data_IF_787075846167
#
_entry.id   IF_787075846167
#
_cell.length_a   1.000
_cell.length_b   1.000
_cell.length_c   1.000
_cell.angle_alpha   90.00
_cell.angle_beta   90.00
_cell.angle_gamma   90.00
#
_symmetry.space_group_name_H-M   'P 1'
#
loop_
_entity.id
_entity.type
_entity.pdbx_description
1 polymer ?
#
# COMPACT_ATOMS: atom_id res chain seq x y z
N UNK A 1 -6.44 2.47 -2.05
CA UNK A 1 -6.76 1.64 -0.84
C UNK A 1 -7.32 0.35 -1.51
N UNK A 2 -6.80 -0.86 -1.16
CA UNK A 2 -7.18 -2.38 -1.11
C UNK A 2 -7.91 -2.55 0.24
N UNK A 3 -9.16 -3.52 -0.29
CA UNK A 3 -9.73 -3.83 1.14
C UNK A 3 -9.25 -5.53 0.79
N UNK A 4 -8.95 -5.98 1.73
CA UNK A 4 -8.64 -7.73 2.08
C UNK A 4 -9.28 -8.17 3.01
N UNK A 5 -9.94 -9.02 3.38
CA UNK A 5 -10.62 -9.87 4.63
C UNK A 5 -10.88 -9.05 5.46
N UNK A 6 -11.71 -7.56 5.17
CA UNK A 6 -11.90 -6.38 5.98
C UNK A 6 -10.67 -5.30 6.38
N UNK A 7 -9.86 -5.80 5.74
CA UNK A 7 -8.93 -4.58 6.33
C UNK A 7 -8.28 -3.99 5.03
N UNK A 8 -8.27 -2.40 6.01
CA UNK A 8 -7.83 -1.76 4.08
C UNK A 8 -6.13 -1.66 3.92
N UNK A 9 -5.60 -1.59 3.14
CA UNK A 9 -4.18 -1.59 2.62
C UNK A 9 -3.93 -0.41 1.45
N UNK A 10 -2.72 0.21 2.04
CA UNK A 10 -2.09 1.08 1.05
C UNK A 10 -0.97 -0.14 0.18
N UNK A 11 -0.90 -0.02 -1.01
CA UNK A 11 -0.45 -0.69 -2.18
C UNK A 11 0.78 -0.20 -1.91
N UNK A 12 2.13 -1.07 -1.84
CA UNK A 12 3.64 -0.49 -1.89
C UNK A 12 4.60 -0.91 -3.27
N UNK A 13 4.74 -0.72 -4.08
CA UNK A 13 5.48 -0.81 -5.35
C UNK A 13 7.19 -1.04 -5.22
N UNK A 14 7.48 -2.00 -5.92
CA UNK A 14 9.26 -1.94 -5.99
C UNK A 14 9.51 -1.31 -7.26
N UNK A 15 8.37 -1.15 -8.32
CA UNK A 15 8.91 -0.59 -9.44
C UNK A 15 7.86 0.60 -9.71
N UNK A 16 7.97 1.59 -10.68
CA UNK A 16 6.30 2.48 -11.07
C UNK A 16 6.06 1.91 -11.79
N UNK A 17 6.18 1.03 -12.52
CA UNK A 17 6.11 0.27 -13.85
C UNK A 17 4.75 -0.53 -13.27
N UNK A 18 4.55 -1.50 -12.39
CA UNK A 18 3.86 -2.35 -11.52
C UNK A 18 3.01 -1.18 -10.77
N UNK A 19 3.56 0.03 -10.01
CA UNK A 19 2.60 0.96 -9.60
C UNK A 19 1.30 1.62 -10.97
N UNK A 20 2.14 1.75 -12.04
CA UNK A 20 1.04 2.44 -13.02
C UNK A 20 0.21 1.18 -13.25
N UNK A 21 0.52 0.14 -13.94
CA UNK A 21 -0.22 -0.87 -14.14
C UNK A 21 -1.12 -1.30 -12.99
N UNK A 22 -1.37 -1.15 -11.92
CA UNK A 22 -2.03 -1.24 -10.30
C UNK A 22 -2.88 -0.04 -10.82
N UNK A 23 -2.91 1.00 -10.96
CA UNK A 23 -3.73 2.32 -10.93
C UNK A 23 -4.58 1.94 -12.28
N UNK A 24 -3.60 2.05 -13.01
CA UNK A 24 -4.86 1.70 -14.14
C UNK A 24 -5.96 0.83 -14.26
N UNK A 25 -5.31 -0.73 -13.86
CA UNK A 25 -6.32 -1.37 -13.84
C UNK A 25 -7.67 -1.48 -12.54
N UNK A 26 -6.82 -0.56 -11.51
CA UNK A 26 -8.29 0.07 -10.68
C UNK A 26 -9.35 0.93 -10.91
N UNK A 27 -8.93 1.38 -11.81
CA UNK A 27 -9.31 2.53 -12.79
C UNK A 27 -9.52 3.87 -11.40
N UNK A 28 -7.70 4.20 -10.79
CA UNK A 28 -7.88 5.09 -9.78
C UNK A 28 -7.67 6.71 -10.61
N UNK A 29 -8.27 7.75 -10.05
CA UNK A 29 -8.01 8.88 -10.42
C UNK A 29 -6.56 9.65 -9.60
N UNK A 30 -6.32 9.14 -8.42
CA UNK A 30 -5.29 9.62 -8.16
C UNK A 30 -4.44 8.64 -6.91
N UNK A 31 -2.99 8.74 -6.45
CA UNK A 31 -2.05 8.08 -5.70
C UNK A 31 -1.38 8.61 -4.70
N UNK A 32 -0.91 8.45 -4.02
CA UNK A 32 0.06 8.86 -3.14
C UNK A 32 1.40 7.87 -3.41
N UNK A 33 2.39 8.53 -3.53
CA UNK A 33 4.10 7.46 -3.56
C UNK A 33 4.96 7.99 -2.26
N UNK A 34 4.92 6.94 -1.37
CA UNK A 34 5.85 7.43 0.05
C UNK A 34 7.20 6.25 -0.39
N UNK A 35 8.27 7.23 -0.53
CA UNK A 35 9.68 6.74 -0.76
C UNK A 35 10.71 6.49 0.05
N UNK A 36 11.08 5.52 0.21
CA UNK A 36 11.53 5.15 1.53
C UNK A 36 11.92 3.44 1.72
N UNK A 37 12.43 3.33 2.92
CA UNK A 37 12.45 1.60 3.35
C UNK A 37 10.80 1.65 3.58
N UNK A 38 10.51 0.13 4.37
CA UNK A 38 9.63 -0.34 4.35
C UNK A 38 9.38 0.01 5.67
N UNK A 39 9.97 0.62 6.95
CA UNK A 39 10.16 0.74 8.07
C UNK A 39 9.41 2.40 8.03
N UNK A 40 10.40 3.33 7.26
CA UNK A 40 9.78 4.88 7.20
C UNK A 40 8.45 4.62 6.55
N UNK A 41 8.18 4.18 5.10
CA UNK A 41 6.78 3.86 4.95
C UNK A 41 5.43 3.52 5.74
N UNK A 42 5.98 2.92 6.51
CA UNK A 42 5.30 2.56 7.79
C UNK A 42 4.66 3.38 8.32
N UNK A 43 6.13 4.25 9.08
CA UNK A 43 5.99 5.47 10.42
C UNK A 43 5.02 6.81 9.39
N UNK A 44 5.35 6.77 7.93
CA UNK A 44 4.72 7.71 7.37
C UNK A 44 3.20 7.24 7.47
N UNK A 45 2.99 6.39 7.01
CA UNK A 45 1.65 5.96 7.06
C UNK A 45 0.82 6.58 8.49
N UNK A 46 1.14 6.00 9.63
CA UNK A 46 0.96 6.01 10.67
C UNK A 46 0.99 7.03 11.37
N UNK A 47 1.81 8.22 10.63
CA UNK A 47 1.43 9.61 11.65
C UNK A 47 0.18 10.48 10.67
N UNK A 48 -0.38 9.98 9.86
CA UNK A 48 -1.25 10.33 8.64
C UNK A 48 -2.75 9.78 9.69
N UNK A 49 -3.53 10.35 10.28
CA UNK A 49 -4.92 10.13 11.21
C UNK A 49 -5.70 8.89 10.69
N UNK A 50 -6.16 9.14 9.58
CA UNK A 50 -6.87 8.68 8.59
C UNK A 50 -6.56 7.07 8.11
N UNK A 51 -4.65 7.02 8.53
CA UNK A 51 -4.03 5.84 7.46
C UNK A 51 -3.55 4.92 8.85
N UNK A 52 -3.73 5.08 10.24
CA UNK A 52 -3.36 4.21 11.35
C UNK A 52 -4.14 3.21 11.45
N UNK A 53 -5.37 2.63 11.21
CA UNK A 53 -6.03 1.34 10.77
C UNK A 53 -5.83 1.01 9.24
N UNK A 54 -4.80 1.44 8.49
CA UNK A 54 -4.57 0.72 6.95
C UNK A 54 -3.33 0.35 6.95
N UNK A 55 -3.35 -1.15 6.68
CA UNK A 55 -2.12 -2.21 6.37
C UNK A 55 -1.14 -1.39 5.43
N UNK A 56 0.00 -2.10 5.00
CA UNK A 56 0.95 -2.44 3.95
C UNK A 56 0.48 -3.65 3.12
N UNK A 57 0.37 -3.32 1.73
CA UNK A 57 0.57 -4.76 1.19
C UNK A 57 1.69 -4.33 0.05
N UNK A 58 2.62 -5.05 0.02
CA UNK A 58 3.47 -4.68 -1.25
C UNK A 58 3.46 -5.83 -2.69
N UNK A 59 3.82 -5.59 -3.92
CA UNK A 59 3.00 -6.48 -4.71
C UNK A 59 1.87 -6.84 -4.30
N UNK A 60 0.82 -5.89 -4.35
CA UNK A 60 -0.23 -6.59 -3.96
C UNK A 60 -1.15 -7.65 -5.33
N UNK A 61 -0.63 -7.98 -6.08
CA UNK A 61 -1.13 -8.82 -7.51
C UNK A 61 0.28 -9.97 -7.95
N UNK A 62 1.26 -9.78 -6.87
CA UNK A 62 2.37 -11.09 -6.69
C UNK A 62 1.70 -12.28 -6.48
N UNK A 63 2.15 -13.52 -6.34
CA UNK A 63 1.44 -14.87 -5.98
C UNK A 63 1.92 -14.76 -4.44
N UNK A 64 2.98 -13.95 -4.01
CA UNK A 64 3.15 -13.90 -2.52
C UNK A 64 3.51 -12.91 -2.30
N UNK A 65 2.38 -11.91 -1.88
CA UNK A 65 2.56 -10.53 -1.39
C UNK A 65 2.43 -10.31 0.21
N UNK A 66 3.35 -9.37 0.05
CA UNK A 66 4.04 -9.38 1.91
C UNK A 66 2.99 -7.95 2.43
N UNK A 67 2.29 -8.64 3.27
CA UNK A 67 1.14 -7.87 4.02
C UNK A 67 1.54 -7.47 5.40
N UNK A 68 1.66 -6.03 5.76
CA UNK A 68 2.02 -6.00 7.21
C UNK A 68 0.46 -5.39 8.22
N UNK A 69 0.10 -5.54 8.84
CA UNK A 69 -1.37 -4.94 9.37
C UNK A 69 -0.59 -3.45 10.02
N UNK A 70 -1.49 -3.20 10.11
CA UNK A 70 -1.87 -1.47 10.91
C UNK A 70 -0.67 -1.51 12.50
N UNK A 71 -1.39 -3.05 12.90
CA UNK A 71 -0.69 -3.19 14.29
C UNK A 71 0.60 -3.84 14.54
N UNK A 72 1.06 -4.41 13.24
CA UNK A 72 2.58 -4.50 13.30
C UNK A 72 3.72 -4.06 13.36
#
# INVERSE_FOLDING_TARGET
>A
MLEREGVWYVPVFRSVESMKEFYERMNRAAYMILEGDVKTVMDTNRSIELMKRVGVVIEPFSDHPVEFMPDS
#
